data_IF_919665634797
#
_entry.id   IF_919665634797
#
_cell.length_a   1.000
_cell.length_b   1.000
_cell.length_c   1.000
_cell.angle_alpha   90.00
_cell.angle_beta   90.00
_cell.angle_gamma   90.00
#
_symmetry.space_group_name_H-M   'P 1'
#
loop_
_entity.id
_entity.type
_entity.pdbx_description
1 polymer ?
#
# COMPACT_ATOMS: atom_id res chain seq x y z
N UNK A 1 10.78 -31.18 21.74
CA UNK A 1 11.54 -29.67 21.15
C UNK A 1 11.95 -29.09 22.71
N UNK A 2 13.06 -28.99 23.02
CA UNK A 2 13.58 -27.84 24.05
C UNK A 2 12.89 -26.63 24.12
N UNK A 3 13.10 -25.71 24.78
CA UNK A 3 12.06 -24.37 25.02
C UNK A 3 12.65 -23.59 24.40
N UNK A 4 14.15 -23.61 24.35
CA UNK A 4 15.16 -22.45 23.83
C UNK A 4 14.51 -22.41 22.23
N UNK A 5 14.32 -23.55 21.70
CA UNK A 5 14.17 -24.04 20.05
C UNK A 5 12.66 -23.70 20.19
N UNK A 6 11.86 -23.32 20.61
CA UNK A 6 10.60 -22.87 20.59
C UNK A 6 10.08 -21.75 20.65
N UNK A 7 11.32 -20.54 21.60
CA UNK A 7 11.55 -19.23 22.05
C UNK A 7 11.98 -18.55 20.47
N UNK A 8 13.51 -19.36 20.32
CA UNK A 8 14.14 -18.28 18.92
C UNK A 8 12.79 -18.94 17.31
N UNK A 9 11.95 -19.48 18.02
CA UNK A 9 11.28 -19.99 16.11
C UNK A 9 9.56 -18.56 16.34
N UNK A 10 9.01 -18.31 17.48
CA UNK A 10 8.21 -17.43 17.59
C UNK A 10 9.21 -15.92 17.68
N UNK A 11 10.19 -15.68 17.69
CA UNK A 11 10.68 -14.46 17.76
C UNK A 11 11.09 -14.00 16.37
N UNK A 12 11.60 -15.50 15.17
CA UNK A 12 11.40 -15.35 13.94
C UNK A 12 10.11 -14.82 13.06
N UNK A 13 8.69 -15.35 13.42
CA UNK A 13 7.41 -15.47 12.75
C UNK A 13 6.78 -15.83 13.31
N UNK A 14 5.87 -15.30 13.75
CA UNK A 14 4.51 -15.24 14.51
C UNK A 14 3.42 -16.09 13.52
N UNK A 15 3.38 -17.44 13.34
CA UNK A 15 3.03 -18.47 12.33
C UNK A 15 1.10 -18.40 13.49
N UNK A 16 1.01 -17.92 14.53
CA UNK A 16 -0.49 -18.17 14.62
C UNK A 16 -1.06 -17.13 14.32
N UNK A 17 -0.39 -15.91 14.61
CA UNK A 17 -1.03 -14.36 14.07
C UNK A 17 -0.79 -14.79 12.87
N UNK A 18 -0.15 -15.01 12.11
CA UNK A 18 -0.10 -15.20 10.10
C UNK A 18 -1.64 -16.08 9.66
N UNK A 19 -1.70 -17.38 10.49
CA UNK A 19 -2.79 -18.09 9.96
C UNK A 19 -4.12 -17.26 10.51
N UNK A 20 -4.20 -16.54 11.56
CA UNK A 20 -5.32 -15.66 12.16
C UNK A 20 -5.44 -14.67 11.16
N UNK A 21 -4.41 -13.98 11.07
CA UNK A 21 -4.55 -12.66 9.66
C UNK A 21 -5.01 -13.46 8.30
N UNK A 22 -4.70 -14.75 8.01
CA UNK A 22 -5.52 -15.32 6.55
C UNK A 22 -6.79 -15.58 6.45
N UNK A 23 -6.76 -15.93 7.67
CA UNK A 23 -8.15 -16.54 7.67
C UNK A 23 -9.50 -14.98 8.14
N UNK A 24 -8.89 -14.22 8.78
CA UNK A 24 -9.67 -12.67 8.38
C UNK A 24 -9.77 -12.32 7.00
N UNK A 25 -8.34 -12.61 6.56
CA UNK A 25 -8.64 -11.66 4.56
C UNK A 25 -9.34 -12.86 3.90
N UNK A 26 -9.59 -14.27 4.21
CA UNK A 26 -10.67 -14.96 3.53
C UNK A 26 -12.09 -14.45 3.78
N UNK A 27 -12.50 -14.41 4.51
CA UNK A 27 -13.83 -13.85 5.25
C UNK A 27 -14.08 -12.43 3.96
N UNK A 28 -13.50 -11.59 4.28
CA UNK A 28 -13.66 -10.41 3.66
C UNK A 28 -13.58 -10.18 2.20
N UNK A 29 -12.80 -11.53 1.46
CA UNK A 29 -12.28 -11.46 -0.08
C UNK A 29 -13.98 -12.17 -0.67
N UNK A 30 -14.92 -12.86 -0.05
CA UNK A 30 -16.22 -13.44 -0.75
C UNK A 30 -16.68 -12.27 -1.46
N UNK A 31 -16.67 -11.26 -0.58
CA UNK A 31 -17.69 -9.77 -0.60
C UNK A 31 -16.95 -9.10 -2.09
N UNK A 32 -16.28 -9.64 -2.76
CA UNK A 32 -15.31 -8.43 -3.44
C UNK A 32 -15.10 -9.37 -4.81
N UNK A 33 -15.77 -10.70 -4.52
CA UNK A 33 -15.55 -11.70 -5.50
C UNK A 33 -16.15 -11.13 -7.04
N UNK A 34 -15.65 -11.08 -8.51
CA UNK A 34 -16.67 -10.73 -9.39
C UNK A 34 -16.74 -8.99 -9.85
N UNK A 35 -16.57 -8.53 -8.34
CA UNK A 35 -16.97 -6.67 -8.19
C UNK A 35 -16.06 -6.08 -9.06
N UNK A 36 -15.54 -4.69 -9.65
CA UNK A 36 -15.19 -3.87 -10.33
C UNK A 36 -14.47 -2.79 -8.92
N UNK A 37 -12.94 -2.83 -8.91
CA UNK A 37 -12.44 -2.51 -7.88
C UNK A 37 -11.79 -1.15 -8.09
N UNK A 38 -11.53 -0.23 -6.88
CA UNK A 38 -10.65 1.10 -7.07
C UNK A 38 -10.14 1.14 -5.53
N UNK A 39 -8.76 0.62 -6.01
CA UNK A 39 -7.60 -0.17 -5.49
C UNK A 39 -6.86 1.51 -4.83
N UNK A 40 -6.60 2.25 -3.39
CA UNK A 40 -6.29 3.59 -3.07
C UNK A 40 -4.59 2.87 -2.63
N UNK A 41 -3.27 3.18 -3.34
CA UNK A 41 -2.40 3.05 -3.20
C UNK A 41 -1.42 3.85 -2.70
N UNK A 42 -0.35 3.83 -2.15
CA UNK A 42 0.47 4.82 -1.75
C UNK A 42 1.30 4.36 -0.38
N UNK A 43 2.65 5.62 0.07
CA UNK A 43 3.44 5.08 1.15
C UNK A 43 2.09 5.94 2.71
N UNK A 44 2.21 5.59 3.74
CA UNK A 44 1.79 5.56 4.70
C UNK A 44 1.86 6.88 4.92
N UNK A 45 0.98 8.39 5.18
CA UNK A 45 0.79 9.52 5.42
C UNK A 45 0.18 10.17 4.41
N UNK A 46 0.28 9.50 2.75
CA UNK A 46 0.00 9.79 1.36
C UNK A 46 -1.55 10.40 1.69
N UNK A 47 -2.27 9.65 2.90
CA UNK A 47 -4.07 10.46 2.38
C UNK A 47 -4.72 9.70 1.82
N UNK A 48 -4.38 8.41 1.47
CA UNK A 48 -5.22 7.06 1.32
C UNK A 48 -6.78 7.06 1.82
N UNK A 49 -6.71 7.20 3.04
CA UNK A 49 -8.19 6.57 4.23
C UNK A 49 -8.89 8.05 4.24
N UNK A 50 -7.96 9.44 3.56
CA UNK A 50 -9.19 11.31 4.17
C UNK A 50 -9.67 10.95 2.34
N UNK A 51 -8.82 10.61 1.24
CA UNK A 51 -9.29 10.20 0.07
C UNK A 51 -10.34 9.06 -0.22
N UNK A 52 -10.61 8.25 0.72
CA UNK A 52 -11.43 7.45 0.52
C UNK A 52 -12.68 8.00 1.52
N UNK A 53 -13.08 8.51 1.99
CA UNK A 53 -14.24 9.39 2.92
C UNK A 53 -14.45 10.25 2.02
N UNK A 54 -13.35 10.94 1.23
CA UNK A 54 -13.82 12.51 0.23
C UNK A 54 -14.43 11.79 -0.85
N UNK A 55 -13.50 10.75 -1.81
CA UNK A 55 -14.96 9.98 -2.59
C UNK A 55 -15.98 9.38 -2.29
N UNK A 56 -16.40 8.83 -1.20
CA UNK A 56 -17.84 8.50 -0.26
C UNK A 56 -18.18 9.43 -0.44
N UNK A 57 -18.00 10.64 -0.19
CA UNK A 57 -18.89 11.87 -0.09
C UNK A 57 -19.29 12.17 1.30
N UNK A 58 -18.51 11.85 2.27
CA UNK A 58 -18.03 11.72 3.30
C UNK A 58 -18.41 12.90 4.11
N UNK A 59 -18.78 13.20 4.73
CA UNK A 59 -18.30 15.12 5.47
C UNK A 59 -16.81 14.94 6.01
N UNK A 60 -16.28 16.15 5.61
CA UNK A 60 -14.80 16.40 6.15
C UNK A 60 -14.90 17.25 6.29
N UNK A 61 -13.68 17.34 7.99
CA UNK A 61 -13.68 18.88 8.12
C UNK A 61 -12.54 18.84 8.74
N UNK A 62 -11.87 19.92 9.25
CA UNK A 62 -10.88 20.44 9.88
C UNK A 62 -10.78 20.24 11.60
N UNK A 63 -9.90 19.84 12.31
CA UNK A 63 -10.13 19.60 13.14
C UNK A 63 -8.56 20.30 14.24
N UNK A 64 -8.68 20.31 15.05
CA UNK A 64 -7.92 21.03 16.02
C UNK A 64 -7.81 19.91 17.15
N UNK A 65 -6.12 19.42 17.15
CA UNK A 65 -6.31 18.17 17.92
C UNK A 65 -5.07 18.45 19.24
N UNK A 66 -5.51 18.15 20.06
CA UNK A 66 -3.79 17.97 21.23
C UNK A 66 -3.29 16.82 21.50
N UNK A 67 -1.95 16.52 20.99
CA UNK A 67 -1.26 15.35 20.78
C UNK A 67 0.03 15.80 22.40
N UNK A 68 0.22 14.55 22.86
CA UNK A 68 0.97 15.02 24.32
C UNK A 68 2.33 14.14 23.82
N UNK A 69 3.10 14.43 24.27
CA UNK A 69 4.84 13.27 24.49
C UNK A 69 5.43 13.63 25.49
N UNK A 70 5.51 12.69 25.80
CA UNK A 70 6.74 12.59 27.28
C UNK A 70 8.11 12.40 26.36
N UNK A 71 8.98 13.33 26.82
CA UNK A 71 10.42 13.32 26.77
C UNK A 71 11.24 13.55 28.37
N UNK A 72 11.85 12.39 28.59
CA UNK A 72 12.55 12.57 29.87
C UNK A 72 11.71 13.00 30.64
N UNK A 73 10.78 12.50 31.11
CA UNK A 73 9.17 12.55 32.02
C UNK A 73 8.89 13.75 32.04
N UNK A 74 9.32 14.92 30.99
CA UNK A 74 8.53 15.83 30.89
C UNK A 74 7.81 15.64 29.43
N UNK A 75 6.24 16.29 30.18
CA UNK A 75 5.34 16.28 28.99
C UNK A 75 4.96 17.30 27.81
N UNK A 76 5.28 17.28 26.77
CA UNK A 76 5.18 18.39 25.77
C UNK A 76 3.39 18.50 24.94
N UNK A 77 2.63 19.51 25.42
CA UNK A 77 1.65 19.70 24.35
C UNK A 77 1.44 20.09 22.99
N UNK A 78 1.13 19.48 22.07
CA UNK A 78 1.36 20.03 20.75
C UNK A 78 -0.25 19.77 20.00
N UNK A 79 -0.70 20.87 19.44
CA UNK A 79 -1.99 21.52 18.98
C UNK A 79 -1.11 21.42 17.54
N UNK A 80 -2.52 20.51 16.89
CA UNK A 80 -2.42 20.38 15.45
C UNK A 80 -3.57 20.36 14.78
N UNK A 81 -3.65 21.27 13.46
CA UNK A 81 -5.06 20.93 12.71
C UNK A 81 -4.57 19.51 11.86
N UNK A 82 -5.73 18.76 12.00
CA UNK A 82 -5.84 17.84 11.23
C UNK A 82 -7.15 17.56 9.83
N UNK A 83 -7.33 16.45 9.27
CA UNK A 83 -8.68 16.11 7.96
C UNK A 83 -9.14 15.71 9.39
N UNK A 84 -10.45 15.43 9.75
CA UNK A 84 -11.52 14.43 9.79
C UNK A 84 -12.08 14.27 9.16
N UNK A 85 -13.70 12.91 9.50
CA UNK A 85 -14.48 12.90 8.65
C UNK A 85 -15.22 11.56 9.80
N UNK A 86 -16.93 12.11 9.56
CA UNK A 86 -17.62 11.07 10.29
C UNK A 86 -17.85 9.71 9.49
N UNK A 87 -16.89 9.42 8.00
CA UNK A 87 -16.80 8.81 7.55
C UNK A 87 -16.40 6.76 7.83
N UNK A 88 -16.60 6.26 6.74
CA UNK A 88 -16.28 5.14 7.49
C UNK A 88 -14.83 3.97 7.49
N UNK A 89 -14.00 5.24 6.76
CA UNK A 89 -12.39 4.67 6.69
C UNK A 89 -11.74 5.63 7.71
N UNK A 90 -11.40 4.86 9.08
CA UNK A 90 -10.42 5.57 9.94
C UNK A 90 -9.15 6.57 9.55
N UNK A 91 -9.35 7.87 9.60
CA UNK A 91 -8.15 8.15 9.56
C UNK A 91 -6.99 8.51 10.85
N UNK A 92 -6.16 7.89 10.37
CA UNK A 92 -4.93 8.29 11.35
C UNK A 92 -4.05 9.58 11.33
N UNK A 93 -3.87 9.95 12.43
CA UNK A 93 -2.87 11.01 12.82
C UNK A 93 -1.44 10.93 13.07
N UNK A 94 -1.04 9.58 13.26
CA UNK A 94 0.29 8.83 14.15
C UNK A 94 1.35 8.94 12.49
N UNK A 95 2.51 8.55 12.32
CA UNK A 95 3.28 8.12 11.73
C UNK A 95 3.40 6.76 11.55
N UNK A 96 2.25 6.16 12.23
CA UNK A 96 2.04 4.71 12.28
C UNK A 96 0.89 4.67 11.29
N UNK A 97 0.35 3.45 10.56
CA UNK A 97 -0.52 2.89 9.75
C UNK A 97 -1.38 2.39 10.64
N UNK A 98 -2.93 2.97 10.86
CA UNK A 98 -4.19 2.16 11.98
C UNK A 98 -4.77 1.33 10.90
N UNK A 99 -4.87 1.38 9.89
CA UNK A 99 -5.29 0.38 9.02
C UNK A 99 -4.47 -0.85 8.46
N UNK A 100 -5.14 -2.24 9.35
CA UNK A 100 -4.09 -3.26 9.33
C UNK A 100 -4.60 -4.21 9.18
N UNK A 101 -5.79 -4.55 7.77
CA UNK A 101 -6.14 -4.98 6.85
C UNK A 101 -7.39 -4.23 5.90
N UNK A 102 -7.19 -4.67 4.43
CA UNK A 102 -7.95 -3.80 3.37
C UNK A 102 -9.16 -3.30 3.65
N UNK A 103 -9.65 -2.46 4.00
CA UNK A 103 -10.62 -1.72 3.65
C UNK A 103 -11.50 -1.22 2.96
N UNK A 104 -12.88 -1.85 3.15
CA UNK A 104 -13.33 -1.02 2.01
C UNK A 104 -14.97 -0.82 1.62
N UNK A 105 -15.50 -0.18 0.80
CA UNK A 105 -17.16 0.66 0.68
C UNK A 105 -17.38 0.35 -0.46
N UNK A 106 -18.80 0.51 -0.54
CA UNK A 106 -19.50 0.62 -1.90
C UNK A 106 -19.39 1.84 -2.40
N UNK A 107 -18.87 2.43 -3.46
CA UNK A 107 -19.11 4.03 -4.28
C UNK A 107 -20.06 4.12 -4.66
N UNK A 108 -20.40 3.22 -5.51
CA UNK A 108 -21.30 3.37 -6.66
C UNK A 108 -21.97 1.73 -7.02
N UNK A 109 -22.71 1.61 -7.25
CA UNK A 109 -23.45 0.56 -7.29
C UNK A 109 -22.75 -1.32 -7.42
N UNK A 110 -21.59 -0.94 -8.63
CA UNK A 110 -20.45 -2.16 -8.54
C UNK A 110 -19.02 -1.51 -8.38
N UNK A 111 -18.96 -0.33 -8.29
CA UNK A 111 -16.90 -0.18 -7.60
C UNK A 111 -17.33 -0.14 -6.11
N UNK A 112 -16.32 -0.63 -5.87
CA UNK A 112 -15.75 -0.89 -4.14
C UNK A 112 -14.43 -0.51 -4.01
N UNK A 113 -14.57 1.00 -3.46
CA UNK A 113 -13.50 1.70 -2.75
C UNK A 113 -12.59 0.63 -1.78
N UNK A 114 -11.30 0.75 -2.07
CA UNK A 114 -10.26 -0.22 -1.59
C UNK A 114 -9.63 0.99 -0.90
N UNK A 115 -9.12 0.92 0.48
CA UNK A 115 -8.44 1.61 0.99
C UNK A 115 -7.03 0.16 1.71
N UNK A 116 -5.92 0.15 1.23
CA UNK A 116 -5.13 -0.50 1.41
C UNK A 116 -4.51 -0.04 2.76
N UNK A 117 -3.66 -1.10 3.65
CA UNK A 117 -2.83 -0.28 4.74
C UNK A 117 -1.55 0.34 3.87
N UNK A 118 -1.21 0.79 4.44
CA UNK A 118 -0.04 1.60 3.84
C UNK A 118 1.08 0.56 3.27
N UNK A 119 1.50 0.17 1.64
CA UNK A 119 1.93 -0.75 1.58
C UNK A 119 3.29 -0.77 2.31
N UNK A 120 3.93 -1.97 2.38
CA UNK A 120 4.80 -2.54 3.15
C UNK A 120 5.01 -1.80 4.17
N UNK A 121 3.79 -1.91 4.89
CA UNK A 121 3.47 -1.66 6.36
C UNK A 121 4.91 -2.46 7.30
N UNK A 122 5.20 -1.60 7.80
CA UNK A 122 6.70 -2.36 8.73
C UNK A 122 6.65 -2.43 10.23
N UNK A 123 5.04 -2.87 10.31
CA UNK A 123 4.27 -3.38 11.68
C UNK A 123 4.71 -4.58 12.12
N UNK A 124 5.18 -5.55 11.13
CA UNK A 124 6.14 -6.77 11.55
C UNK A 124 5.76 -7.57 9.62
N UNK A 125 6.60 -8.71 10.28
CA UNK A 125 6.79 -9.43 8.79
C UNK A 125 5.26 -10.16 8.52
N UNK A 126 4.89 -10.49 9.37
CA UNK A 126 3.54 -11.32 9.88
C UNK A 126 2.39 -10.22 8.75
N UNK A 127 2.23 -9.09 9.09
CA UNK A 127 1.58 -8.10 8.59
C UNK A 127 1.53 -7.89 7.56
N UNK A 128 2.64 -7.89 7.00
CA UNK A 128 3.13 -7.73 5.47
C UNK A 128 2.85 -8.78 4.56
N UNK A 129 3.19 -9.96 4.93
CA UNK A 129 2.76 -11.71 4.56
C UNK A 129 0.91 -11.70 4.39
N UNK A 130 0.96 -11.20 5.26
CA UNK A 130 -0.80 -11.49 5.09
C UNK A 130 -1.50 -10.28 3.96
N UNK A 131 -1.19 -9.02 3.95
CA UNK A 131 -1.80 -8.06 3.61
C UNK A 131 -0.88 -8.23 1.96
N UNK A 132 0.09 -8.71 1.31
CA UNK A 132 0.59 -8.78 -0.07
C UNK A 132 -0.45 -10.30 -0.13
N UNK A 133 -0.53 -11.29 0.45
CA UNK A 133 -1.05 -12.59 0.18
C UNK A 133 -2.58 -12.32 -0.10
N UNK A 134 -3.31 -11.50 0.96
CA UNK A 134 -5.14 -11.05 0.41
C UNK A 134 -5.23 -10.03 -0.35
N UNK A 135 -3.72 -9.43 -0.83
CA UNK A 135 -4.08 -8.79 -2.33
C UNK A 135 -3.96 -9.17 -3.24
N UNK A 136 -3.34 -10.28 -3.47
CA UNK A 136 -3.32 -11.67 -4.42
C UNK A 136 -4.19 -12.08 -4.59
N UNK A 137 -4.84 -13.04 -3.79
CA UNK A 137 -5.79 -13.49 -3.80
C UNK A 137 -7.46 -12.79 -4.43
N UNK A 138 -6.95 -11.09 -3.81
CA UNK A 138 -8.19 -10.26 -4.43
C UNK A 138 -7.71 -10.06 -5.91
N UNK A 139 -6.69 -10.11 -6.20
CA UNK A 139 -7.04 -9.53 -7.62
C UNK A 139 -6.97 -10.93 -8.84
N UNK A 140 -6.94 -11.87 -8.23
CA UNK A 140 -7.15 -13.13 -8.74
C UNK A 140 -8.68 -13.07 -8.84
N UNK A 141 -9.48 -12.67 -7.79
CA UNK A 141 -11.24 -12.74 -7.73
C UNK A 141 -11.79 -11.90 -8.47
N UNK A 142 -11.19 -10.46 -8.32
CA UNK A 142 -11.74 -9.28 -8.95
C UNK A 142 -12.23 -9.12 -10.56
N UNK A 143 -13.15 -8.17 -10.91
CA UNK A 143 -13.63 -8.44 -12.54
C UNK A 143 -12.83 -7.51 -13.21
N UNK A 144 -12.33 -6.08 -12.98
CA UNK A 144 -11.81 -5.28 -13.23
C UNK A 144 -11.01 -4.50 -11.94
N UNK A 145 -10.32 -3.67 -12.16
CA UNK A 145 -9.25 -2.47 -11.16
C UNK A 145 -9.15 -1.52 -11.79
N UNK A 146 -9.11 -0.29 -11.06
CA UNK A 146 -8.63 0.90 -11.21
C UNK A 146 -8.12 1.09 -10.19
N UNK A 147 -6.02 1.63 -10.59
CA UNK A 147 -5.47 1.63 -9.38
C UNK A 147 -5.32 3.16 -9.59
N UNK A 148 -5.22 4.03 -7.91
CA UNK A 148 -5.37 5.33 -8.03
C UNK A 148 -3.84 5.21 -6.92
N UNK A 149 -2.68 5.75 -6.99
CA UNK A 149 -1.18 5.94 -6.41
C UNK A 149 -1.64 7.39 -6.07
N UNK A 150 -1.50 7.63 -4.79
CA UNK A 150 -1.70 8.99 -3.68
C UNK A 150 -0.13 9.36 -3.34
N UNK A 151 0.09 10.80 -3.60
CA UNK A 151 1.14 11.60 -3.49
C UNK A 151 1.24 12.79 -2.78
N UNK A 152 1.76 12.13 -2.02
CA UNK A 152 1.80 13.91 -0.84
C UNK A 152 2.52 14.88 -1.43
N UNK A 153 2.53 15.95 -1.62
CA UNK A 153 2.81 17.25 -2.24
C UNK A 153 4.02 17.78 -1.30
N UNK A 154 3.77 17.89 0.52
CA UNK A 154 4.77 17.95 1.10
C UNK A 154 5.78 16.81 1.44
N UNK A 155 5.49 15.68 0.84
CA UNK A 155 6.56 14.82 1.31
C UNK A 155 7.40 14.80 -0.12
N UNK A 156 7.28 15.19 -1.29
CA UNK A 156 7.49 15.36 -2.79
C UNK A 156 8.63 16.25 -2.79
N UNK A 157 8.21 17.52 -2.33
CA UNK A 157 9.21 18.82 -1.99
C UNK A 157 10.10 18.79 -1.03
N UNK A 158 9.57 17.69 0.30
CA UNK A 158 10.74 17.55 1.45
C UNK A 158 12.10 16.71 1.06
N UNK A 159 11.56 15.42 0.17
CA UNK A 159 12.47 14.80 -0.47
C UNK A 159 13.08 14.97 -1.66
N UNK A 160 12.69 15.97 -2.26
CA UNK A 160 13.12 16.42 -3.50
C UNK A 160 12.85 16.00 -5.13
N UNK A 161 11.86 15.21 -5.01
CA UNK A 161 11.75 14.38 -6.01
C UNK A 161 11.68 12.82 -5.99
N UNK A 162 12.59 12.62 -4.75
CA UNK A 162 13.02 11.09 -4.90
C UNK A 162 11.89 10.07 -4.04
N UNK A 163 10.99 11.06 -3.69
CA UNK A 163 9.44 9.60 -3.52
C UNK A 163 9.39 9.54 -4.48
N UNK A 164 9.27 9.84 -5.91
CA UNK A 164 8.99 8.94 -6.95
C UNK A 164 9.55 7.97 -7.29
N UNK A 165 11.15 7.78 -6.82
CA UNK A 165 11.44 6.85 -7.21
C UNK A 165 10.86 5.70 -5.92
N UNK A 166 10.38 6.08 -4.28
CA UNK A 166 9.92 5.07 -3.64
C UNK A 166 8.42 4.33 -4.67
N UNK A 167 7.37 5.57 -4.76
CA UNK A 167 5.98 5.24 -5.62
C UNK A 167 6.70 4.40 -7.04
N UNK A 168 7.67 4.37 -7.75
CA UNK A 168 7.86 3.56 -8.67
C UNK A 168 8.29 2.38 -8.32
N UNK A 169 8.92 1.74 -6.93
CA UNK A 169 9.44 0.96 -6.73
C UNK A 169 8.18 0.11 -6.05
N UNK A 170 7.03 1.19 -5.36
CA UNK A 170 5.90 0.36 -5.23
C UNK A 170 5.20 -0.34 -6.27
N UNK A 171 5.20 0.46 -7.01
CA UNK A 171 4.76 0.12 -8.67
C UNK A 171 5.46 -1.20 -9.22
N UNK A 172 6.51 -0.97 -9.13
CA UNK A 172 7.46 -2.11 -9.37
C UNK A 172 7.13 -3.64 -8.52
N UNK A 173 6.56 -3.38 -7.70
CA UNK A 173 6.13 -4.57 -6.60
C UNK A 173 5.05 -4.97 -6.58
N UNK A 174 4.09 -4.22 -7.05
CA UNK A 174 2.84 -4.46 -7.25
C UNK A 174 1.96 -5.23 -8.56
N UNK A 175 2.74 -4.43 -9.49
CA UNK A 175 2.85 -4.98 -10.90
C UNK A 175 3.52 -5.95 -11.75
N UNK A 176 3.15 -7.31 -12.35
CA UNK A 176 3.85 -8.03 -13.48
C UNK A 176 4.37 -6.91 -14.30
N UNK A 177 6.02 -7.26 -14.42
CA UNK A 177 6.39 -6.29 -15.73
C UNK A 177 5.92 -5.12 -15.83
N UNK A 178 6.16 -4.53 -15.05
CA UNK A 178 5.83 -2.52 -15.33
C UNK A 178 6.22 -2.19 -16.55
N UNK A 179 5.23 -1.80 -17.29
CA UNK A 179 5.72 -1.42 -18.71
C UNK A 179 4.86 -0.01 -18.78
N UNK A 180 4.86 0.32 -19.97
CA UNK A 180 4.42 2.15 -20.45
C UNK A 180 2.70 1.59 -20.41
N UNK A 181 2.29 0.43 -21.32
CA UNK A 181 1.09 0.57 -20.75
C UNK A 181 0.20 0.19 -19.65
N UNK A 182 0.77 -0.69 -18.70
CA UNK A 182 0.36 -0.66 -17.56
C UNK A 182 -0.12 0.95 -16.76
N UNK A 183 1.31 1.61 -16.90
CA UNK A 183 1.48 2.80 -15.83
C UNK A 183 0.22 3.73 -16.86
N UNK A 184 0.04 4.14 -17.88
CA UNK A 184 -1.33 4.72 -18.81
C UNK A 184 -2.54 4.16 -17.74
N UNK A 185 -3.26 3.10 -17.25
CA UNK A 185 -3.75 2.70 -16.71
C UNK A 185 -4.01 3.09 -14.85
N UNK A 186 -3.07 3.61 -14.27
CA UNK A 186 -2.87 4.25 -13.24
C UNK A 186 -2.86 5.29 -13.12
N UNK A 187 -3.85 5.71 -12.11
CA UNK A 187 -4.24 7.22 -11.90
C UNK A 187 -3.31 7.75 -10.62
N UNK A 188 -3.22 8.38 -10.82
CA UNK A 188 -2.37 9.62 -9.67
C UNK A 188 -2.69 10.52 -9.18
N UNK A 189 -2.97 10.53 -7.78
CA UNK A 189 -4.06 11.82 -7.22
C UNK A 189 -2.40 12.46 -6.43
N UNK A 190 -2.56 13.93 -5.77
CA UNK A 190 -1.18 14.52 -5.16
C UNK A 190 -2.78 15.08 -3.96
N UNK A 191 -2.09 14.95 -2.82
CA UNK A 191 -2.58 15.09 -1.87
C UNK A 191 -2.35 16.69 -0.99
N UNK A 192 -2.72 16.91 0.47
CA UNK A 192 -1.78 18.13 1.28
C UNK A 192 -1.22 19.04 0.33
N UNK A 193 -1.78 19.49 -0.51
CA UNK A 193 -1.07 20.08 -1.79
C UNK A 193 -1.84 22.01 -1.05
N UNK A 194 -0.48 22.62 -1.33
CA UNK A 194 -1.27 24.25 -0.64
C UNK A 194 -1.84 24.70 -1.42
N UNK A 195 -2.59 25.59 -0.85
CA UNK A 195 -3.85 26.55 -1.71
C UNK A 195 -3.16 27.83 -2.31
N UNK A 196 -1.71 28.08 -2.21
CA UNK A 196 -1.12 29.59 -2.91
C UNK A 196 -0.38 29.09 -3.72
N UNK A 197 -0.43 27.48 -4.30
CA UNK A 197 0.68 27.12 -5.23
C UNK A 197 -0.35 26.63 -6.60
N UNK A 198 -0.60 26.02 -7.67
CA UNK A 198 -0.38 25.45 -9.00
C UNK A 198 0.22 24.17 -9.12
N UNK A 199 -0.60 23.55 -9.62
CA UNK A 199 -0.13 22.18 -10.73
C UNK A 199 1.60 22.39 -11.11
N UNK A 200 2.02 23.34 -11.72
CA UNK A 200 3.06 23.70 -12.27
C UNK A 200 4.03 23.35 -11.29
N UNK A 201 4.24 23.58 -9.91
CA UNK A 201 4.34 23.40 -8.93
C UNK A 201 5.32 21.50 -8.86
N UNK A 202 4.26 20.73 -9.02
CA UNK A 202 4.22 19.45 -9.18
C UNK A 202 4.92 19.01 -10.19
N UNK A 203 4.87 19.85 -11.73
CA UNK A 203 5.55 19.60 -13.39
C UNK A 203 6.88 20.07 -12.54
N UNK A 204 6.92 21.08 -12.09
CA UNK A 204 8.43 21.71 -11.72
C UNK A 204 9.05 20.10 -10.90
N UNK A 205 8.60 19.93 -9.81
CA UNK A 205 9.71 18.85 -8.92
C UNK A 205 9.80 17.58 -10.07
N UNK A 206 8.75 17.03 -10.43
CA UNK A 206 9.07 15.84 -11.83
C UNK A 206 10.13 16.27 -13.02
N UNK A 207 9.91 17.14 -13.51
CA UNK A 207 11.16 17.36 -14.33
C UNK A 207 12.33 17.76 -13.64
N UNK A 208 12.84 18.46 -12.65
CA UNK A 208 13.62 18.29 -11.95
C UNK A 208 14.77 17.11 -11.51
N UNK A 209 13.74 15.73 -10.71
CA UNK A 209 13.82 14.69 -10.86
C UNK A 209 14.40 14.00 -12.33
N UNK A 210 13.27 14.28 -13.43
CA UNK A 210 13.46 13.07 -14.38
C UNK A 210 14.99 13.67 -15.03
N UNK A 211 15.68 15.52 -14.84
CA UNK A 211 16.47 15.60 -15.42
C UNK A 211 17.44 14.35 -14.40
N UNK A 212 17.79 14.62 -13.05
CA UNK A 212 18.88 14.02 -12.51
C UNK A 212 18.36 12.14 -12.84
N UNK A 213 17.55 11.62 -12.94
CA UNK A 213 17.36 10.28 -13.67
C UNK A 213 18.09 10.14 -15.42
N UNK A 214 17.70 11.41 -16.10
CA UNK A 214 18.84 11.43 -17.33
C UNK A 214 20.01 11.27 -17.57
N UNK A 215 20.36 12.31 -16.29
CA UNK A 215 22.36 12.31 -16.45
C UNK A 215 22.24 10.91 -16.10
N UNK A 216 21.60 9.68 -15.17
CA UNK A 216 22.74 8.31 -14.72
C UNK A 216 22.53 7.61 -16.25
N UNK A 217 23.22 6.40 -16.28
CA UNK A 217 23.20 5.54 -17.18
C UNK A 217 22.00 5.19 -17.53
N UNK A 218 22.48 5.36 -19.40
CA UNK A 218 21.34 4.68 -20.25
C UNK A 218 20.64 3.14 -19.69
N UNK A 219 20.33 2.75 -18.99
CA UNK A 219 20.20 1.31 -18.64
C UNK A 219 18.76 1.40 -18.88
N UNK A 220 17.96 -0.60 -18.71
CA UNK A 220 16.74 -0.59 -19.18
C UNK A 220 15.32 -0.12 -17.83
N UNK A 221 16.35 0.13 -16.64
CA UNK A 221 15.67 0.80 -15.35
C UNK A 221 15.36 2.19 -15.57
N UNK A 222 16.07 2.99 -16.17
CA UNK A 222 16.10 4.28 -16.33
C UNK A 222 14.95 4.75 -17.13
N UNK A 223 14.94 3.70 -18.53
CA UNK A 223 14.09 3.57 -20.06
C UNK A 223 12.78 3.24 -18.82
N UNK A 224 12.55 2.52 -17.99
CA UNK A 224 11.12 2.30 -17.78
C UNK A 224 10.66 3.30 -16.51
N UNK A 225 11.63 4.03 -15.81
CA UNK A 225 11.43 4.85 -14.72
C UNK A 225 11.23 6.44 -15.68
N UNK A 226 11.36 6.82 -16.78
CA UNK A 226 11.21 8.01 -17.73
C UNK A 226 9.90 7.70 -18.18
N UNK A 227 9.62 6.53 -18.49
CA UNK A 227 8.23 6.26 -18.95
C UNK A 227 7.05 6.24 -17.82
N UNK A 228 7.60 5.73 -16.64
CA UNK A 228 6.56 6.18 -15.33
C UNK A 228 6.67 7.57 -15.67
N UNK A 229 7.33 8.41 -15.33
CA UNK A 229 7.46 9.97 -15.12
C UNK A 229 6.51 10.69 -16.18
N UNK A 230 7.04 10.25 -17.20
CA UNK A 230 6.37 10.88 -18.73
C UNK A 230 4.73 10.70 -18.63
N UNK A 231 3.94 9.87 -18.34
CA UNK A 231 2.49 9.23 -17.65
C UNK A 231 2.49 10.05 -16.76
N UNK A 232 3.12 10.40 -15.67
CA UNK A 232 2.99 11.26 -14.38
C UNK A 232 2.35 12.73 -15.25
N UNK A 233 3.15 12.99 -15.97
CA UNK A 233 3.76 14.51 -16.94
C UNK A 233 1.98 14.62 -17.64
N UNK A 234 1.71 13.71 -18.72
CA UNK A 234 1.08 13.78 -19.73
C UNK A 234 -0.76 13.44 -18.86
N UNK A 235 -0.42 12.90 -17.52
CA UNK A 235 -1.83 13.19 -16.69
C UNK A 235 -2.31 14.92 -16.08
N UNK A 236 -0.93 15.15 -15.72
CA UNK A 236 -0.57 16.54 -15.30
C UNK A 236 -1.04 17.50 -16.38
N UNK A 237 -0.88 17.60 -17.81
CA UNK A 237 -1.15 18.52 -18.83
C UNK A 237 -2.51 18.12 -19.06
N UNK A 238 -3.03 16.82 -18.61
CA UNK A 238 -4.50 16.62 -19.64
C UNK A 238 -5.82 16.57 -18.64
N UNK A 239 -5.30 16.91 -16.96
CA UNK A 239 -6.27 16.84 -16.26
C UNK A 239 -5.76 17.97 -15.01
N UNK A 240 -5.29 19.51 -15.32
CA UNK A 240 -4.91 20.08 -14.27
C UNK A 240 -5.73 20.32 -12.90
N UNK A 241 -6.70 20.39 -13.09
CA UNK A 241 -7.51 20.91 -11.66
C UNK A 241 -8.23 19.21 -11.33
N UNK A 242 -7.97 18.46 -11.52
CA UNK A 242 -8.78 17.28 -10.87
C UNK A 242 -7.61 16.38 -10.28
N UNK A 243 -6.38 16.18 -10.32
CA UNK A 243 -5.43 15.60 -10.08
C UNK A 243 -5.11 15.88 -8.59
N UNK A 244 -5.24 16.62 -7.98
CA UNK A 244 -5.56 17.67 -6.81
C UNK A 244 -6.49 17.07 -5.65
N UNK A 245 -6.12 16.53 -4.75
CA UNK A 245 -7.08 15.99 -3.85
C UNK A 245 -7.35 17.39 -2.62
N UNK A 246 -8.61 17.93 -2.85
CA UNK A 246 -8.66 18.97 -1.80
C UNK A 246 -9.94 18.43 -0.85
N UNK A 247 -9.80 17.67 0.54
CA UNK A 247 -10.71 17.12 0.90
C UNK A 247 -12.26 17.86 1.54
N UNK A 248 -12.14 19.25 1.80
CA UNK A 248 -13.01 19.82 2.11
C UNK A 248 -13.85 20.82 0.99
N UNK A 249 -13.12 20.75 -0.50
CA UNK A 249 -13.80 21.34 -1.57
C UNK A 249 -15.25 20.29 -1.69
N UNK A 250 -16.15 20.46 -2.78
CA UNK A 250 -17.32 19.92 -2.91
C UNK A 250 -17.35 18.89 -3.91
N UNK A 251 -16.18 18.81 -4.90
CA UNK A 251 -15.89 18.26 -6.21
C UNK A 251 -16.03 16.79 -6.09
N UNK A 252 -15.89 16.22 -5.46
CA UNK A 252 -15.72 14.81 -5.07
C UNK A 252 -16.59 13.88 -5.96
N UNK A 253 -17.58 14.22 -6.56
CA UNK A 253 -18.22 13.65 -7.49
C UNK A 253 -17.49 13.83 -9.13
N UNK A 254 -17.09 15.05 -9.19
CA UNK A 254 -16.35 15.16 -10.24
C UNK A 254 -15.24 14.23 -10.32
N UNK A 255 -14.16 14.19 -9.10
CA UNK A 255 -13.22 12.85 -9.42
C UNK A 255 -13.74 11.68 -9.48
N UNK A 256 -14.53 11.36 -8.90
CA UNK A 256 -15.23 9.92 -9.18
C UNK A 256 -15.14 9.40 -10.44
N UNK A 257 -16.36 10.68 -10.84
CA UNK A 257 -16.79 10.27 -12.48
C UNK A 257 -15.44 10.37 -13.56
N UNK A 258 -14.60 11.22 -12.95
CA UNK A 258 -13.09 10.73 -13.80
C UNK A 258 -12.30 9.66 -13.58
N UNK A 259 -12.41 8.97 -12.62
CA UNK A 259 -11.63 7.95 -11.63
C UNK A 259 -12.66 6.83 -12.13
N UNK A 260 -14.01 6.86 -12.29
CA UNK A 260 -14.58 5.44 -13.05
C UNK A 260 -14.54 5.76 -14.55
N UNK A 261 -14.55 6.91 -15.42
CA UNK A 261 -14.17 6.74 -16.78
C UNK A 261 -12.39 6.61 -17.55
N UNK A 262 -11.53 6.77 -16.16
CA UNK A 262 -10.68 5.83 -16.44
C UNK A 262 -9.94 4.39 -16.98
N UNK A 263 -9.23 4.28 -17.80
CA UNK A 263 -9.09 2.91 -18.25
C UNK A 263 -8.50 2.16 -17.11
N UNK A 264 -8.94 0.81 -16.92
CA UNK A 264 -8.82 -0.13 -15.79
C UNK A 264 -7.91 -1.25 -16.31
N UNK A 265 -7.64 -1.65 -14.82
CA UNK A 265 -6.87 -3.11 -15.55
C UNK A 265 -7.96 -4.76 -15.43
N UNK A 266 -8.35 -4.69 -16.91
CA UNK A 266 -9.82 -5.79 -17.11
C UNK A 266 -8.85 -7.21 -16.45
N UNK A 267 -7.65 -7.27 -16.76
CA UNK A 267 -7.56 -8.99 -15.89
C UNK A 267 -6.31 -8.66 -14.65
N UNK A 268 -6.99 -8.10 -13.56
CA UNK A 268 -5.87 -8.20 -12.76
C UNK A 268 -5.41 -9.36 -12.03
N UNK A 269 -5.79 -10.37 -12.56
CA UNK A 269 -5.04 -11.70 -11.71
C UNK A 269 -3.54 -11.76 -12.59
N UNK A 270 -3.46 -11.12 -13.97
CA UNK A 270 -2.30 -11.38 -15.12
C UNK A 270 -1.71 -10.33 -14.69
N UNK A 271 -1.77 -9.05 -14.49
CA UNK A 271 -1.20 -7.49 -14.41
C UNK A 271 -0.52 -7.55 -13.25
N UNK A 272 -1.06 -8.30 -12.06
CA UNK A 272 -0.80 -7.62 -10.58
C UNK A 272 0.24 -9.05 -10.07
N UNK A 273 1.42 -8.84 -9.45
CA UNK A 273 1.63 -9.34 -8.27
C UNK A 273 2.07 -8.73 -6.81
N UNK A 274 1.78 -8.77 -5.91
CA UNK A 274 2.05 -8.05 -4.86
C UNK A 274 3.18 -9.11 -4.37
N UNK A 275 4.58 -8.38 -4.15
CA UNK A 275 5.46 -9.24 -3.52
C UNK A 275 5.75 -8.68 -2.57
N UNK A 276 6.43 -9.42 -1.19
CA UNK A 276 6.23 -9.18 0.10
C UNK A 276 8.33 -8.72 0.45
N UNK A 277 8.85 -7.79 1.27
CA UNK A 277 9.58 -7.46 1.20
C UNK A 277 10.63 -8.63 1.71
N UNK A 278 11.95 -8.17 1.10
CA UNK A 278 13.35 -9.26 1.42
C UNK A 278 13.21 -9.80 2.39
N UNK A 279 13.52 -8.74 3.56
CA UNK A 279 13.54 -8.87 4.78
C UNK A 279 11.90 -9.88 5.78
N UNK A 280 11.29 -10.02 4.74
CA UNK A 280 9.27 -10.52 5.30
C UNK A 280 10.36 -12.46 4.37
N UNK A 281 10.78 -12.66 3.26
CA UNK A 281 10.57 -13.52 2.56
C UNK A 281 11.88 -13.87 3.15
N UNK A 282 13.15 -13.72 3.76
CA UNK A 282 14.30 -14.29 4.58
C UNK A 282 13.41 -14.51 5.85
N UNK A 283 12.92 -13.79 6.71
CA UNK A 283 11.89 -14.69 7.54
C UNK A 283 10.90 -15.79 7.55
N UNK A 284 10.22 -15.63 6.37
CA UNK A 284 9.74 -16.82 5.99
C UNK A 284 10.80 -18.42 5.54
N UNK A 285 11.72 -17.48 4.81
CA UNK A 285 12.71 -18.63 4.25
C UNK A 285 13.21 -19.55 5.60
N UNK A 286 13.59 -18.90 6.88
CA UNK A 286 14.67 -19.26 7.93
C UNK A 286 12.95 -19.89 8.17
N UNK A 287 12.12 -19.84 9.10
CA UNK A 287 11.42 -20.90 9.17
C UNK A 287 10.82 -22.20 8.55
N UNK A 288 10.64 -21.60 7.44
CA UNK A 288 10.94 -23.41 6.64
C UNK A 288 11.91 -24.21 6.65
N UNK A 289 13.05 -23.69 6.70
CA UNK A 289 14.50 -24.39 7.09
C UNK A 289 14.25 -24.83 8.48
N UNK A 290 14.41 -24.27 9.34
CA UNK A 290 14.21 -24.64 10.55
C UNK A 290 12.95 -25.54 10.88
N UNK A 291 11.82 -25.60 10.36
CA UNK A 291 10.67 -26.65 9.91
C UNK A 291 11.37 -28.09 9.55
N UNK A 292 11.76 -28.04 8.45
CA UNK A 292 12.53 -29.06 7.60
C UNK A 292 13.46 -30.06 8.45
N UNK A 293 14.30 -28.99 9.16
CA UNK A 293 15.32 -29.73 9.41
C UNK A 293 14.44 -30.49 11.13
N UNK A 294 13.68 -29.58 11.59
CA UNK A 294 12.66 -30.47 12.95
C UNK A 294 11.57 -31.59 12.37
N UNK A 295 11.34 -31.58 11.30
CA UNK A 295 10.43 -32.66 10.41
C UNK A 295 11.29 -33.83 10.26
N UNK A 296 12.82 -33.63 9.51
CA UNK A 296 13.37 -34.80 9.29
C UNK A 296 14.33 -35.55 10.54
N UNK A 297 14.56 -34.54 11.36
CA UNK A 297 15.16 -35.08 13.07
C UNK A 297 14.14 -36.19 13.51
N UNK A 298 12.79 -35.45 13.63
CA UNK A 298 11.66 -36.65 14.33
C UNK A 298 11.27 -37.95 13.22
N UNK A 299 11.57 -37.83 12.19
CA UNK A 299 11.46 -38.88 11.15
C UNK A 299 12.94 -40.04 11.24
N UNK A 300 13.96 -39.47 11.40
CA UNK A 300 14.67 -40.43 11.80
C UNK A 300 15.13 -40.86 13.35
N UNK A 301 14.39 -39.90 14.35
CA UNK A 301 14.33 -40.72 15.85
C UNK A 301 13.37 -41.45 15.82
N UNK A 302 12.11 -41.61 14.66
CA UNK A 302 11.23 -42.17 15.07
C UNK A 302 11.59 -44.00 14.43
N UNK A 303 12.60 -43.69 13.58
CA UNK A 303 13.42 -44.81 12.53
C UNK A 303 14.31 -45.75 13.65
N UNK A 304 14.60 -44.88 14.76
CA UNK A 304 15.53 -45.51 15.31
C UNK A 304 14.71 -46.28 16.78
N UNK A 305 13.97 -45.28 16.85
CA UNK A 305 12.98 -45.74 18.25
C UNK A 305 12.13 -47.19 18.00
N UNK A 306 12.20 -47.78 16.75
CA UNK A 306 10.99 -48.87 16.56
C UNK A 306 12.18 -49.64 16.33
N UNK A 307 13.73 -49.85 16.84
CA UNK A 307 14.48 -51.06 16.66
C UNK A 307 14.81 -51.56 18.03
N UNK A 308 13.81 -51.11 19.37
CA UNK A 308 14.70 -50.84 20.65
C UNK A 308 13.51 -51.42 21.34
N UNK A 309 12.51 -52.36 21.05
CA UNK A 309 11.76 -52.73 21.60
C UNK A 309 11.38 -54.32 21.09
N UNK A 310 12.25 -55.05 20.83
CA UNK A 310 12.19 -56.28 20.01
C UNK A 310 14.18 -56.64 20.79
N UNK A 311 14.59 -56.99 22.24
CA UNK A 311 15.45 -57.58 22.35
C UNK A 311 14.90 -57.80 23.95
#
# INVERSE_FOLDING_TARGET
MNKSEIVNREQNLDIKKLLELFKQCQQEQSQLKDKDIILLAGPTGSGKSTTANYLLGSEMFIENIETCKVVEGQTYKIQTQVFNSNGKFSIGYSKQSETSTLQKACLQENYFLCDSPGFFDNRGAEIEIANAQSLNQFMQNCKSMKMIILVSYHELVAQRGQLFEDVFKLVHRILQKPEKEQFEKIIFLFTKFPQDKNVDAITKEILEFHDNVIKKENNYQSQIMKSFLNVILQQLNNNKEIIIVNPIDRNHQLLCQKIISHKSFSNPAEEFCFSVSESAKQKLQLYVEETKYIVKSQQQGNLYGNHVKNG
#
